data_IF_197842901981
#
_entry.id   IF_197842901981
#
_cell.length_a   1.000
_cell.length_b   1.000
_cell.length_c   1.000
_cell.angle_alpha   90.00
_cell.angle_beta   90.00
_cell.angle_gamma   90.00
#
_symmetry.space_group_name_H-M   'P 1'
#
loop_
_entity.id
_entity.type
_entity.pdbx_description
1 polymer ?
#
# COMPACT_ATOMS: atom_id res chain seq x y z
N UNK A 1 22.21 6.28 -12.33
CA UNK A 1 22.20 6.33 -13.53
C UNK A 1 21.43 6.07 -14.27
N UNK A 2 19.94 7.03 -14.70
CA UNK A 2 19.04 6.79 -15.45
C UNK A 2 17.24 6.22 -15.10
N UNK A 3 17.29 6.57 -13.50
CA UNK A 3 15.84 6.24 -13.29
C UNK A 3 14.76 7.59 -12.94
N UNK A 4 15.65 9.09 -12.84
CA UNK A 4 15.36 10.16 -12.95
C UNK A 4 14.87 10.94 -14.35
N UNK A 5 15.38 10.38 -15.19
CA UNK A 5 15.13 10.84 -16.79
C UNK A 5 13.56 10.02 -17.09
N UNK A 6 12.91 9.13 -16.77
CA UNK A 6 11.80 8.82 -17.14
C UNK A 6 10.94 8.05 -16.03
N UNK A 7 10.12 8.55 -15.91
CA UNK A 7 8.69 7.82 -15.24
C UNK A 7 8.09 6.70 -15.51
N UNK A 8 7.95 5.87 -15.00
CA UNK A 8 7.46 4.40 -14.89
C UNK A 8 6.09 4.35 -14.05
N UNK A 9 4.64 4.00 -14.24
CA UNK A 9 3.74 4.08 -13.70
C UNK A 9 3.73 2.58 -12.88
N UNK A 10 4.65 1.60 -13.44
CA UNK A 10 4.55 0.72 -12.63
C UNK A 10 5.82 0.40 -11.23
N UNK A 11 6.78 1.21 -11.49
CA UNK A 11 7.53 1.72 -10.58
C UNK A 11 6.95 2.20 -9.89
N UNK A 12 6.13 3.77 -9.91
CA UNK A 12 6.11 4.69 -9.10
C UNK A 12 4.83 3.31 -8.15
N UNK A 13 3.68 2.64 -8.87
CA UNK A 13 2.79 1.59 -8.01
C UNK A 13 3.94 0.93 -7.25
N UNK A 14 4.65 0.37 -7.45
CA UNK A 14 5.88 -0.37 -6.53
C UNK A 14 6.60 0.46 -5.58
N UNK A 15 6.70 1.67 -5.63
CA UNK A 15 7.18 2.62 -4.83
C UNK A 15 6.18 2.84 -3.76
N UNK A 16 5.05 2.91 -4.01
CA UNK A 16 3.83 2.94 -3.31
C UNK A 16 3.71 1.86 -2.46
N UNK A 17 4.09 0.71 -2.64
CA UNK A 17 3.77 -0.25 -2.14
C UNK A 17 5.02 -0.79 -1.18
N UNK A 18 6.31 -0.18 -1.53
CA UNK A 18 7.03 -0.14 -0.85
C UNK A 18 7.22 0.23 0.64
N UNK A 19 6.83 1.52 0.36
CA UNK A 19 6.44 3.11 1.40
C UNK A 19 5.74 2.96 1.70
N UNK A 20 4.09 1.82 1.80
CA UNK A 20 3.30 1.83 2.85
C UNK A 20 4.20 0.70 3.97
N UNK A 21 5.26 -0.50 3.36
CA UNK A 21 5.82 -1.29 4.39
C UNK A 21 6.77 -0.60 5.00
N UNK A 22 7.47 0.30 4.85
CA UNK A 22 8.15 1.15 5.42
C UNK A 22 7.84 1.69 6.44
N UNK A 23 6.12 2.83 6.10
CA UNK A 23 5.68 3.47 6.83
C UNK A 23 5.07 2.28 8.33
N UNK A 24 4.83 1.35 7.72
CA UNK A 24 4.53 -0.09 9.11
C UNK A 24 5.70 -0.26 10.01
N UNK A 25 7.08 -0.14 9.36
CA UNK A 25 8.00 -0.61 10.04
C UNK A 25 8.80 0.60 10.88
N UNK A 26 8.50 2.05 10.21
CA UNK A 26 8.51 3.48 11.15
C UNK A 26 7.79 3.46 12.10
N UNK A 27 6.48 3.27 11.75
CA UNK A 27 5.38 3.09 13.76
C UNK A 27 6.08 2.44 14.41
N UNK A 28 7.33 1.63 14.33
CA UNK A 28 7.76 1.02 15.65
C UNK A 28 6.70 -0.39 16.39
N UNK A 29 6.85 0.29 17.89
CA UNK A 29 6.10 -0.82 18.49
C UNK A 29 5.58 -0.55 19.56
N UNK A 30 4.70 -0.48 20.35
CA UNK A 30 3.96 0.01 21.51
C UNK A 30 3.69 -0.99 22.34
N UNK A 31 5.33 -0.48 23.59
CA UNK A 31 5.34 -1.42 24.79
C UNK A 31 4.49 -1.61 25.75
N UNK A 32 3.17 -1.95 26.13
CA UNK A 32 2.66 -1.96 27.28
C UNK A 32 2.77 -3.80 27.75
N UNK A 33 1.32 -3.94 29.05
CA UNK A 33 1.30 -5.33 29.49
C UNK A 33 0.82 -6.27 28.20
N UNK A 34 -0.79 -5.63 27.62
CA UNK A 34 -1.65 -6.09 26.50
C UNK A 34 -0.50 -6.52 25.01
N UNK A 35 0.30 -5.29 24.48
CA UNK A 35 0.86 -5.64 23.48
C UNK A 35 2.34 -6.23 23.71
N UNK A 36 3.19 -6.76 24.96
CA UNK A 36 3.86 -7.95 25.52
C UNK A 36 3.02 -9.44 25.65
N UNK A 37 1.87 -9.26 25.61
CA UNK A 37 0.92 -10.34 26.12
C UNK A 37 2.21 -11.61 26.58
N UNK A 38 2.34 -11.10 27.70
CA UNK A 38 3.32 -12.59 28.52
C UNK A 38 1.87 -13.47 28.83
N UNK A 39 1.01 -12.86 29.60
CA UNK A 39 0.08 -14.13 30.23
C UNK A 39 -0.47 -14.90 29.08
N UNK A 40 -0.71 -14.43 27.54
CA UNK A 40 -0.98 -15.16 26.58
C UNK A 40 -0.43 -16.17 26.08
N UNK A 41 1.19 -16.17 26.53
CA UNK A 41 2.26 -16.43 25.74
C UNK A 41 2.31 -18.01 27.01
N UNK A 42 2.07 -17.37 28.70
CA UNK A 42 2.56 -18.08 29.50
C UNK A 42 1.06 -19.51 29.37
N UNK A 43 -0.18 -18.78 28.95
CA UNK A 43 -1.41 -19.68 29.01
C UNK A 43 -1.05 -20.74 28.16
N UNK A 44 -0.95 -19.91 26.48
CA UNK A 44 -0.80 -21.23 25.25
C UNK A 44 0.23 -22.33 25.75
N UNK A 45 1.20 -21.83 26.08
CA UNK A 45 2.57 -22.33 26.95
C UNK A 45 3.23 -23.47 25.16
N UNK A 46 4.09 -23.84 25.88
CA UNK A 46 5.02 -24.58 24.79
C UNK A 46 4.04 -25.65 23.79
N UNK A 47 4.28 -25.85 22.62
CA UNK A 47 3.86 -26.03 21.81
C UNK A 47 2.33 -25.85 21.18
N UNK A 48 1.87 -25.09 21.92
CA UNK A 48 0.48 -24.46 21.37
C UNK A 48 0.59 -23.47 20.44
N UNK A 49 -0.46 -22.97 19.98
CA UNK A 49 -0.70 -21.76 18.67
C UNK A 49 -1.88 -20.63 19.32
N UNK A 50 -1.53 -19.62 18.75
CA UNK A 50 -1.69 -18.58 18.90
C UNK A 50 -3.12 -17.69 18.10
N UNK A 51 -3.61 -18.40 17.16
CA UNK A 51 -3.80 -18.31 16.01
C UNK A 51 -5.80 -18.17 16.45
N UNK A 52 -5.86 -19.19 17.06
CA UNK A 52 -7.29 -18.77 18.26
C UNK A 52 -7.49 -17.86 19.31
N UNK A 53 -6.28 -17.39 19.82
CA UNK A 53 -6.39 -16.22 20.65
C UNK A 53 -7.09 -15.07 20.31
N UNK A 54 -8.02 -14.61 21.38
CA UNK A 54 -8.70 -13.72 21.18
C UNK A 54 -7.65 -12.03 21.52
N UNK A 55 -7.08 -12.21 21.70
CA UNK A 55 -5.63 -11.34 21.79
C UNK A 55 -5.45 -11.05 20.39
N UNK A 56 -5.27 -12.61 19.41
CA UNK A 56 -4.32 -12.07 18.01
C UNK A 56 -5.52 -11.84 17.20
N UNK A 57 -7.15 -11.88 17.11
CA UNK A 57 -8.34 -11.40 16.92
C UNK A 57 -8.10 -9.89 16.62
N UNK A 58 -7.83 -9.61 17.97
CA UNK A 58 -8.10 -8.19 18.21
C UNK A 58 -7.36 -6.94 17.91
N UNK A 59 -5.58 -7.51 17.92
CA UNK A 59 -4.25 -7.18 17.68
C UNK A 59 -4.03 -7.33 16.05
N UNK A 60 -4.14 -8.73 15.57
CA UNK A 60 -3.45 -8.66 14.23
C UNK A 60 -3.70 -7.48 13.04
N UNK A 61 -4.91 -7.02 12.82
CA UNK A 61 -5.24 -6.38 11.46
C UNK A 61 -4.31 -5.05 11.76
N UNK A 62 -4.18 -5.16 12.97
CA UNK A 62 -3.48 -3.47 13.55
C UNK A 62 -2.00 -3.79 13.56
N UNK A 63 -1.48 -5.15 13.94
CA UNK A 63 -0.09 -5.29 14.18
C UNK A 63 0.76 -5.91 12.58
N UNK A 64 0.23 -6.23 11.74
CA UNK A 64 0.61 -6.59 10.49
C UNK A 64 0.26 -5.86 9.39
N UNK A 65 1.46 -5.62 8.77
CA UNK A 65 1.57 -5.61 7.49
C UNK A 65 0.74 -6.13 6.07
N UNK A 66 -0.62 -6.01 5.74
CA UNK A 66 -1.70 -6.60 4.98
C UNK A 66 -0.83 -5.94 3.58
N UNK A 67 -0.32 -6.81 2.57
CA UNK A 67 0.45 -6.15 1.60
C UNK A 67 -0.86 -5.89 0.53
N UNK A 68 -1.04 -4.90 0.11
CA UNK A 68 -1.65 -4.54 -1.02
C UNK A 68 -1.63 -5.43 -2.48
N UNK A 69 -2.17 -5.62 -3.74
CA UNK A 69 -2.53 -6.90 -4.64
C UNK A 69 -1.40 -6.67 -5.68
N UNK A 70 -0.15 -5.95 -5.62
CA UNK A 70 1.29 -6.26 -6.21
C UNK A 70 1.94 -7.83 -5.60
N UNK A 71 1.60 -8.13 -4.10
CA UNK A 71 2.99 -8.59 -3.43
C UNK A 71 2.06 -10.20 -3.70
N UNK A 72 2.23 -11.22 -3.59
CA UNK A 72 1.84 -12.69 -3.44
C UNK A 72 2.32 -13.30 -1.91
N UNK A 73 1.21 -13.94 -1.24
CA UNK A 73 2.04 -14.70 0.34
C UNK A 73 1.37 -16.27 -0.13
N UNK A 74 0.57 -16.49 -1.50
CA UNK A 74 -0.19 -17.51 -1.59
C UNK A 74 0.70 -18.50 -1.32
N UNK A 75 0.85 -20.04 -1.15
CA UNK A 75 1.56 -20.84 -1.34
C UNK A 75 1.50 -21.53 -3.08
N UNK A 76 2.77 -22.04 -2.83
CA UNK A 76 2.95 -22.43 -4.72
C UNK A 76 2.59 -22.35 -5.15
N UNK A 77 1.64 -23.81 -4.20
CA UNK A 77 0.58 -24.60 -5.39
C UNK A 77 -1.14 -23.60 -5.56
N UNK A 78 -0.88 -22.70 -4.55
CA UNK A 78 -2.25 -21.89 -5.43
C UNK A 78 -1.33 -20.66 -6.25
N UNK A 79 -0.55 -20.75 -6.40
CA UNK A 79 0.19 -19.61 -6.90
C UNK A 79 -0.35 -20.29 -8.74
N UNK A 80 0.06 -21.99 -8.40
CA UNK A 80 0.54 -22.30 -9.76
C UNK A 80 -0.68 -22.78 -10.08
N UNK A 81 -2.07 -22.78 -9.26
CA UNK A 81 -3.23 -22.97 -9.98
C UNK A 81 -4.21 -21.85 -9.98
N UNK A 82 -3.70 -20.71 -9.86
CA UNK A 82 -3.72 -19.73 -10.07
C UNK A 82 -3.93 -18.91 -11.37
N UNK A 83 -4.13 -17.78 -12.14
CA UNK A 83 -3.29 -16.72 -13.17
C UNK A 83 -2.00 -17.03 -13.18
N UNK A 84 -1.00 -17.42 -12.19
CA UNK A 84 0.42 -17.46 -12.08
C UNK A 84 1.56 -15.93 -12.46
N UNK A 85 0.60 -15.21 -12.06
CA UNK A 85 1.29 -13.65 -12.60
C UNK A 85 2.07 -13.62 -11.88
N UNK A 86 3.38 -12.86 -12.52
CA UNK A 86 4.66 -12.22 -12.15
C UNK A 86 4.18 -10.73 -11.16
N UNK A 87 4.26 -10.19 -10.43
CA UNK A 87 4.34 -9.40 -10.12
C UNK A 87 4.52 -7.98 -11.14
N UNK A 88 5.01 -7.80 -12.13
CA UNK A 88 4.34 -7.23 -13.18
C UNK A 88 3.30 -6.69 -13.53
N UNK A 89 2.84 -7.80 -13.81
CA UNK A 89 1.93 -8.45 -14.41
C UNK A 89 0.28 -7.94 -13.38
N UNK A 90 0.61 -8.23 -12.09
CA UNK A 90 -0.52 -7.13 -11.18
C UNK A 90 -0.62 -6.22 -11.28
N UNK A 91 1.01 -5.90 -10.76
CA UNK A 91 0.75 -4.16 -10.88
C UNK A 91 0.24 -3.49 -12.21
N UNK A 92 0.43 -3.92 -13.73
CA UNK A 92 -0.22 -3.55 -14.49
C UNK A 92 -1.35 -3.31 -14.25
N UNK A 93 -2.47 -4.52 -14.10
CA UNK A 93 -3.64 -4.73 -13.50
C UNK A 93 -4.26 -3.39 -12.53
N UNK A 94 -3.50 -3.25 -12.05
CA UNK A 94 -3.84 -2.14 -10.76
C UNK A 94 -3.47 -0.70 -11.44
N UNK A 95 -2.51 -0.75 -12.14
CA UNK A 95 -2.13 0.38 -12.99
C UNK A 95 -3.17 0.66 -14.04
N UNK A 96 -3.64 0.24 -14.86
CA UNK A 96 -5.10 0.34 -15.52
C UNK A 96 -6.06 0.33 -14.82
N UNK A 97 -6.63 -0.62 -13.67
CA UNK A 97 -7.72 -0.65 -12.98
C UNK A 97 -7.66 1.13 -12.50
N UNK A 98 -6.41 1.57 -12.03
CA UNK A 98 -6.38 2.95 -11.51
C UNK A 98 -6.61 4.05 -12.03
N UNK A 99 -6.13 4.25 -13.32
CA UNK A 99 -6.55 5.04 -14.80
C UNK A 99 -7.18 5.23 -15.09
N UNK A 100 -8.34 3.51 -15.08
CA UNK A 100 -10.03 3.36 -15.83
C UNK A 100 -10.86 4.10 -14.80
N UNK A 101 -10.82 3.91 -13.35
CA UNK A 101 -11.78 4.24 -12.38
C UNK A 101 -11.23 5.62 -11.04
N UNK A 102 -10.45 6.17 -11.44
CA UNK A 102 -10.22 6.94 -10.08
C UNK A 102 -10.45 8.25 -10.86
N UNK A 103 -11.60 9.05 -10.10
CA UNK A 103 -12.54 10.17 -10.42
C UNK A 103 -11.13 11.15 -9.24
N UNK A 104 -10.81 12.41 -9.85
CA UNK A 104 -10.15 12.91 -9.15
C UNK A 104 -11.09 13.54 -8.17
N UNK A 105 -10.97 14.44 -7.00
CA UNK A 105 -11.91 15.42 -5.85
C UNK A 105 -11.86 16.56 -7.21
N UNK A 106 -12.85 17.02 -7.29
CA UNK A 106 -13.03 18.43 -8.37
C UNK A 106 -12.64 19.79 -7.42
N UNK A 107 -12.25 20.18 -8.17
CA UNK A 107 -11.63 21.52 -7.75
C UNK A 107 -12.71 22.63 -7.85
N UNK A 108 -12.81 23.73 -6.51
CA UNK A 108 -13.85 24.64 -6.76
C UNK A 108 -13.65 25.09 -8.11
N UNK A 109 -14.80 26.00 -8.73
CA UNK A 109 -14.99 25.87 -10.11
C UNK A 109 -13.95 27.63 -9.90
N UNK A 110 -14.44 28.32 -9.37
CA UNK A 110 -13.84 29.68 -9.13
C UNK A 110 -12.09 29.64 -8.93
N UNK A 111 -11.86 28.59 -8.07
CA UNK A 111 -10.30 28.40 -8.26
C UNK A 111 -9.63 27.74 -9.32
N UNK A 112 -10.64 26.78 -10.23
CA UNK A 112 -10.07 26.34 -11.50
C UNK A 112 -10.11 27.57 -12.23
N UNK A 113 -10.92 28.22 -12.53
CA UNK A 113 -10.88 29.69 -13.62
C UNK A 113 -9.76 30.20 -13.24
N UNK A 114 -9.27 30.61 -11.81
CA UNK A 114 -7.87 31.44 -11.39
C UNK A 114 -6.68 31.00 -11.66
N UNK A 115 -6.77 29.42 -11.51
CA UNK A 115 -5.67 28.73 -12.18
C UNK A 115 -5.22 28.82 -14.18
N UNK A 116 -6.88 28.57 -14.59
CA UNK A 116 -6.41 28.88 -16.07
C UNK A 116 -6.47 30.26 -16.13
N UNK A 117 -6.89 31.22 -15.98
CA UNK A 117 -6.37 33.22 -15.72
C UNK A 117 -5.21 33.02 -15.78
N UNK A 118 -4.09 32.57 -14.68
CA UNK A 118 -2.86 32.21 -14.36
C UNK A 118 -2.05 31.82 -15.26
N UNK A 119 -2.15 30.78 -15.79
CA UNK A 119 -1.55 29.83 -16.68
C UNK A 119 -1.53 30.69 -18.71
N UNK A 120 -2.86 31.15 -18.87
CA UNK A 120 -3.24 32.04 -19.81
C UNK A 120 -2.02 33.07 -19.85
N UNK A 121 -2.06 33.85 -18.83
CA UNK A 121 -1.18 35.42 -19.04
C UNK A 121 0.33 34.37 -18.83
N UNK A 122 0.44 33.67 -18.01
CA UNK A 122 2.09 33.38 -18.58
C UNK A 122 2.24 33.03 -19.70
N UNK A 123 1.63 32.14 -20.48
CA UNK A 123 1.00 32.07 -22.14
C UNK A 123 1.76 32.47 -23.01
N UNK A 124 0.63 34.40 -22.64
CA UNK A 124 0.73 35.48 -23.21
C UNK A 124 2.52 35.90 -23.20
N UNK A 125 2.66 35.82 -21.79
CA UNK A 125 3.76 36.97 -21.42
C UNK A 125 5.12 35.88 -21.64
N UNK A 126 5.41 34.72 -22.00
CA UNK A 126 6.50 33.90 -22.53
C UNK A 126 6.45 32.68 -23.37
N UNK A 127 5.46 33.17 -24.55
CA UNK A 127 5.38 33.12 -25.74
C UNK A 127 5.71 34.04 -26.79
#
# INVERSE_FOLDING_TARGET
CGTDHAGSLLWLYLDNEVADYVKRIARGFEVDADKVAAEIVQKVGPAGNFLAEEHTVRNFRQELWLPGPAWTRQSWDGWAQSRRLSMAERITEQVKQILGTHEPEPLDAQLANEVDAIVETAKRELG
#
